data_IF_601803732041
#
_entry.id   IF_601803732041
#
_cell.length_a   1.000
_cell.length_b   1.000
_cell.length_c   1.000
_cell.angle_alpha   90.00
_cell.angle_beta   90.00
_cell.angle_gamma   90.00
#
_symmetry.space_group_name_H-M   'P 1'
#
loop_
_entity.id
_entity.type
_entity.pdbx_description
1 polymer ?
#
# COMPACT_ATOMS: atom_id res chain seq x y z
N UNK A 1 2.25 -14.53 19.95
CA UNK A 1 1.74 -15.05 18.91
C UNK A 1 1.41 -13.79 17.76
N UNK A 2 1.79 -14.15 16.30
CA UNK A 2 1.99 -12.68 15.19
C UNK A 2 0.76 -12.54 15.20
N UNK A 3 0.06 -11.61 15.00
CA UNK A 3 -1.78 -11.35 15.09
C UNK A 3 -1.46 -11.97 13.43
N UNK A 4 -0.67 -12.06 12.61
CA UNK A 4 -0.89 -12.74 11.10
C UNK A 4 -1.13 -14.35 11.17
N UNK A 5 -0.77 -15.29 12.87
CA UNK A 5 -1.14 -16.49 13.09
C UNK A 5 -2.87 -16.45 13.23
N UNK A 6 -3.34 -15.73 13.68
CA UNK A 6 -4.25 -15.75 14.30
C UNK A 6 -5.35 -16.02 12.83
N UNK A 7 -6.34 -17.38 13.10
CA UNK A 7 -7.13 -17.89 11.83
C UNK A 7 -8.11 -16.83 11.62
N UNK A 8 -8.66 -16.00 12.10
CA UNK A 8 -9.54 -14.76 11.65
C UNK A 8 -8.74 -13.68 11.07
N UNK A 9 -7.70 -13.79 11.59
CA UNK A 9 -7.02 -12.65 10.44
C UNK A 9 -6.24 -13.17 8.96
N UNK A 10 -6.12 -14.28 8.97
CA UNK A 10 -5.65 -15.36 8.03
C UNK A 10 -7.22 -15.18 6.97
N UNK A 11 -7.87 -15.32 7.80
CA UNK A 11 -9.48 -16.12 6.68
C UNK A 11 -9.62 -14.27 6.03
N UNK A 12 -9.57 -13.41 7.10
CA UNK A 12 -9.53 -11.75 6.47
C UNK A 12 -8.34 -11.27 5.35
N UNK A 13 -7.35 -11.97 5.77
CA UNK A 13 -6.81 -11.83 4.68
C UNK A 13 -6.91 -12.24 2.83
N UNK A 14 -7.18 -13.45 3.14
CA UNK A 14 -7.93 -13.74 2.11
C UNK A 14 -9.18 -13.28 1.44
N UNK A 15 -10.08 -13.03 1.97
CA UNK A 15 -11.41 -12.44 1.71
C UNK A 15 -10.84 -11.17 1.10
N UNK A 16 -9.74 -10.51 1.60
CA UNK A 16 -9.87 -8.99 1.12
C UNK A 16 -8.78 -8.96 -0.28
N UNK A 17 -7.68 -10.73 -0.10
CA UNK A 17 -7.19 -10.97 -1.57
C UNK A 17 -7.95 -11.34 -2.47
N UNK A 18 -9.34 -11.59 -2.23
CA UNK A 18 -10.62 -11.95 -3.41
C UNK A 18 -11.14 -10.70 -3.83
N UNK A 19 -11.25 -9.86 -3.00
CA UNK A 19 -11.78 -8.56 -3.07
C UNK A 19 -10.84 -7.41 -4.01
N UNK A 20 -9.94 -7.77 -3.95
CA UNK A 20 -9.18 -7.15 -4.56
C UNK A 20 -8.72 -7.69 -6.25
N UNK A 21 -8.71 -8.76 -6.19
CA UNK A 21 -9.16 -9.62 -7.62
C UNK A 21 -10.35 -9.24 -8.24
N UNK A 22 -11.01 -8.99 -7.61
CA UNK A 22 -12.50 -8.40 -8.25
C UNK A 22 -12.11 -7.06 -8.77
N UNK A 23 -11.65 -5.77 -7.94
CA UNK A 23 -11.29 -4.69 -8.20
C UNK A 23 -10.79 -4.62 -9.19
N UNK A 24 -10.04 -5.40 -9.15
CA UNK A 24 -8.61 -5.22 -10.39
C UNK A 24 -9.44 -5.45 -11.66
N UNK A 25 -10.49 -6.12 -11.61
CA UNK A 25 -11.04 -6.32 -13.83
C UNK A 25 -12.70 -5.58 -13.22
N UNK A 26 -12.97 -4.79 -12.45
CA UNK A 26 -14.25 -3.99 -12.45
C UNK A 26 -14.38 -2.73 -13.10
N UNK A 27 -14.66 -2.38 -14.40
CA UNK A 27 -14.78 -1.37 -15.31
C UNK A 27 -15.54 -0.15 -15.13
N UNK A 28 -16.37 -0.63 -13.66
CA UNK A 28 -17.37 0.89 -13.08
C UNK A 28 -16.65 1.71 -12.27
N UNK A 29 -14.96 0.98 -11.70
CA UNK A 29 -14.29 1.22 -10.48
C UNK A 29 -12.91 2.17 -11.03
N UNK A 30 -12.88 2.07 -12.82
CA UNK A 30 -11.22 2.37 -13.10
C UNK A 30 -10.57 3.31 -12.87
N UNK A 31 -11.31 4.82 -12.67
CA UNK A 31 -11.07 6.08 -12.06
C UNK A 31 -10.98 6.35 -10.42
N UNK A 32 -11.21 4.96 -10.02
CA UNK A 32 -11.25 5.12 -8.15
C UNK A 32 -10.71 4.18 -7.60
N UNK A 33 -9.73 3.15 -8.42
CA UNK A 33 -9.29 1.40 -8.43
C UNK A 33 -8.64 1.76 -7.01
N UNK A 34 -7.55 2.94 -7.15
CA UNK A 34 -6.14 3.01 -5.96
C UNK A 34 -7.19 3.33 -4.57
N UNK A 35 -8.21 3.97 -4.26
CA UNK A 35 -9.36 4.39 -3.53
C UNK A 35 -9.86 3.31 -2.57
N UNK A 36 -10.33 2.32 -3.69
CA UNK A 36 -10.82 1.27 -3.21
C UNK A 36 -10.09 0.24 -2.55
N UNK A 37 -9.00 0.34 -3.13
CA UNK A 37 -8.01 -0.34 -2.35
C UNK A 37 -7.27 -0.07 -1.27
N UNK A 38 -7.21 1.06 -1.18
CA UNK A 38 -6.66 1.91 0.13
C UNK A 38 -7.81 1.25 1.12
N UNK A 39 -9.13 1.44 1.05
CA UNK A 39 -10.40 1.38 1.59
C UNK A 39 -10.19 -0.27 2.27
N UNK A 40 -9.53 -1.26 1.30
CA UNK A 40 -9.68 -2.75 1.72
C UNK A 40 -8.48 -2.94 2.66
N UNK A 41 -7.02 -2.30 2.49
CA UNK A 41 -5.88 -2.45 2.94
C UNK A 41 -5.85 -1.74 3.97
N UNK A 42 -5.79 -0.74 4.05
CA UNK A 42 -5.56 0.60 5.17
C UNK A 42 -6.75 -0.34 6.67
N UNK A 43 -7.95 -0.74 7.00
CA UNK A 43 -8.01 -1.37 8.51
C UNK A 43 -6.94 -2.89 8.61
N UNK A 44 -6.48 -3.42 7.45
CA UNK A 44 -5.76 -4.75 8.17
C UNK A 44 -4.55 -4.12 8.58
N UNK A 45 -3.76 -2.85 7.92
CA UNK A 45 -2.57 -2.28 8.39
C UNK A 45 -2.75 -1.53 9.86
N UNK A 46 -3.85 -1.26 9.97
CA UNK A 46 -4.33 -0.64 11.47
C UNK A 46 -4.03 -1.90 12.51
N UNK A 47 -4.73 -3.17 12.36
CA UNK A 47 -5.25 -3.53 13.27
C UNK A 47 -3.93 -4.57 13.55
N UNK A 48 -2.96 -4.85 12.07
CA UNK A 48 -1.80 -5.22 12.33
C UNK A 48 -0.61 -4.49 13.06
N UNK A 49 -1.10 -3.25 13.49
CA UNK A 49 -0.16 -1.78 14.39
C UNK A 49 0.85 -1.76 13.37
N UNK A 50 0.46 -1.20 11.85
CA UNK A 50 1.11 -0.95 10.99
C UNK A 50 0.72 1.20 10.75
N UNK A 51 0.08 1.40 11.66
CA UNK A 51 -0.32 2.79 11.62
C UNK A 51 0.78 3.56 11.90
N UNK A 52 0.17 4.89 11.44
CA UNK A 52 -0.22 5.36 10.83
C UNK A 52 0.07 4.69 9.18
N UNK A 53 -0.74 4.61 8.84
CA UNK A 53 -0.59 4.47 6.88
C UNK A 53 -1.47 5.87 6.27
N UNK A 54 -0.45 6.79 6.25
CA UNK A 54 -0.85 8.00 5.41
C UNK A 54 -0.82 8.17 4.24
N UNK A 55 -2.10 8.21 3.51
CA UNK A 55 -1.80 8.75 1.60
C UNK A 55 -1.10 10.05 1.81
N UNK A 56 -0.16 10.15 1.02
CA UNK A 56 0.51 10.90 0.67
C UNK A 56 1.18 11.61 -0.81
N UNK A 57 1.48 12.34 -1.26
CA UNK A 57 2.39 12.11 -2.53
C UNK A 57 1.03 12.82 -3.46
N UNK A 58 1.31 12.81 -5.18
CA UNK A 58 0.18 13.05 -5.78
C UNK A 58 -1.33 12.36 -5.74
N UNK A 59 -1.41 11.34 -4.81
CA UNK A 59 -3.15 10.81 -4.46
C UNK A 59 -3.91 11.42 -3.63
N UNK A 60 -2.58 12.36 -2.47
CA UNK A 60 -3.38 13.33 -1.87
C UNK A 60 -4.06 14.53 -2.48
N UNK A 61 -3.74 14.33 -3.19
CA UNK A 61 -4.07 15.66 -4.37
C UNK A 61 -5.03 15.54 -4.78
N UNK A 62 -5.23 14.35 -5.67
CA UNK A 62 -6.29 13.75 -6.21
C UNK A 62 -7.59 13.89 -5.37
N UNK A 63 -7.13 13.19 -3.86
CA UNK A 63 -8.25 13.34 -2.99
C UNK A 63 -8.80 14.79 -2.54
N UNK A 64 -8.01 15.88 -2.34
CA UNK A 64 -8.43 17.26 -2.40
C UNK A 64 -8.72 18.00 -3.44
N UNK A 65 -8.70 17.37 -4.64
CA UNK A 65 -9.09 18.49 -5.86
C UNK A 65 -9.99 17.55 -6.46
N UNK A 66 -11.07 16.40 -5.83
CA UNK A 66 -12.17 15.76 -6.02
C UNK A 66 -11.56 14.84 -7.71
N UNK A 67 -10.71 14.80 -7.68
CA UNK A 67 -10.31 14.07 -9.05
C UNK A 67 -10.29 14.68 -10.24
N UNK A 68 -9.99 16.10 -9.90
CA UNK A 68 -9.57 16.78 -10.69
C UNK A 68 -7.94 17.29 -11.21
N UNK A 69 -7.15 16.26 -10.47
CA UNK A 69 -5.66 15.94 -11.03
C UNK A 69 -5.64 14.43 -10.82
N UNK A 70 -4.99 13.88 -11.84
CA UNK A 70 -5.09 11.91 -11.82
C UNK A 70 -3.71 11.17 -11.53
N UNK A 71 -3.86 10.78 -10.33
CA UNK A 71 -2.41 9.82 -10.69
C UNK A 71 -2.63 8.16 -10.68
N UNK A 72 -1.25 7.17 -10.77
CA UNK A 72 -1.60 6.01 -11.10
C UNK A 72 -1.35 5.06 -10.13
N UNK A 73 -0.65 5.95 -9.02
CA UNK A 73 -0.09 5.21 -7.91
C UNK A 73 -0.56 6.09 -6.69
N UNK A 74 -0.63 4.79 -5.99
CA UNK A 74 -0.91 5.55 -3.88
C UNK A 74 0.87 5.37 -3.22
N UNK A 75 1.30 6.62 -3.20
CA UNK A 75 2.18 6.67 -1.92
C UNK A 75 1.53 6.37 -0.87
N UNK A 76 2.65 5.61 0.02
CA UNK A 76 2.19 4.99 1.73
C UNK A 76 3.29 5.80 2.35
N UNK A 77 3.26 6.95 3.56
CA UNK A 77 4.21 5.96 4.82
C UNK A 77 3.54 5.58 5.84
N UNK A 78 4.18 5.06 6.48
CA UNK A 78 3.85 3.71 7.33
C UNK A 78 5.55 4.20 8.66
N UNK A 79 4.88 3.65 9.74
CA UNK A 79 5.89 3.60 10.45
C UNK A 79 6.47 2.08 10.79
N UNK A 80 5.54 1.05 10.36
CA UNK A 80 6.32 -0.47 10.11
C UNK A 80 5.60 -0.69 8.94
N UNK A 81 7.03 -0.52 7.92
CA UNK A 81 7.10 -0.85 6.80
C UNK A 81 7.17 -2.72 6.94
N UNK A 82 7.86 -2.88 7.75
CA UNK A 82 7.89 -4.30 7.89
C UNK A 82 6.85 -5.01 7.75
N UNK A 83 5.82 -4.44 8.58
CA UNK A 83 4.35 -5.16 8.77
C UNK A 83 3.42 -4.73 7.33
N UNK A 84 3.96 -3.76 6.76
CA UNK A 84 2.90 -3.75 5.72
C UNK A 84 3.57 -4.32 4.64
N UNK A 85 4.99 -4.57 4.29
CA UNK A 85 5.71 -5.36 3.34
C UNK A 85 4.81 -6.55 3.18
N UNK A 86 4.82 -7.69 5.09
CA UNK A 86 4.66 -8.55 5.12
C UNK A 86 2.87 -9.10 4.60
N UNK A 87 1.79 -8.00 4.76
CA UNK A 87 0.76 -7.88 4.64
C UNK A 87 0.70 -7.86 2.79
N UNK A 88 1.61 -7.10 2.09
CA UNK A 88 1.67 -6.92 0.58
C UNK A 88 2.18 -8.66 -0.09
N UNK A 89 2.91 -9.32 1.01
CA UNK A 89 3.57 -10.62 0.05
C UNK A 89 2.43 -11.15 0.41
N UNK A 90 1.60 -11.39 1.99
CA UNK A 90 0.43 -12.46 2.08
C UNK A 90 -0.68 -12.01 0.86
N UNK A 91 -0.94 -10.57 0.66
CA UNK A 91 -1.97 -10.26 -0.52
C UNK A 91 -1.86 -10.32 -1.64
N UNK A 92 -0.37 -11.35 -2.12
CA UNK A 92 0.05 -11.37 -3.45
C UNK A 92 0.31 -10.72 -4.10
N UNK A 93 0.73 -8.98 -3.80
CA UNK A 93 1.75 -8.30 -4.46
C UNK A 93 2.78 -8.69 -4.77
N UNK A 94 3.55 -8.39 -6.11
CA UNK A 94 4.76 -8.78 -6.03
C UNK A 94 5.73 -7.41 -6.19
N UNK A 95 6.62 -7.37 -5.34
CA UNK A 95 7.58 -6.69 -5.18
C UNK A 95 8.69 -5.90 -6.34
N UNK A 96 8.43 -4.85 -6.67
CA UNK A 96 9.09 -3.95 -7.58
C UNK A 96 10.05 -2.93 -7.08
N UNK A 97 11.60 -2.46 -7.64
CA UNK A 97 12.14 -1.54 -7.20
C UNK A 97 13.29 -1.79 -6.42
N UNK A 98 14.35 -1.42 -5.98
CA UNK A 98 15.49 -1.21 -5.39
C UNK A 98 15.31 -0.61 -4.05
N UNK A 99 15.10 -1.41 -2.38
CA UNK A 99 14.71 -0.50 -1.89
C UNK A 99 16.05 0.81 -1.47
N UNK A 100 15.64 1.78 -1.07
CA UNK A 100 16.72 3.01 -1.06
C UNK A 100 17.20 2.28 0.62
N UNK A 101 18.04 1.35 0.69
CA UNK A 101 18.79 1.25 2.07
C UNK A 101 19.34 2.48 2.28
N UNK A 102 18.57 3.09 3.57
CA UNK A 102 19.30 4.26 4.97
C UNK A 102 20.30 4.25 4.86
N UNK A 103 21.78 3.80 3.88
CA UNK A 103 22.98 3.77 3.98
C UNK A 103 23.39 4.69 2.89
N UNK A 104 23.00 5.02 1.74
CA UNK A 104 23.66 5.43 0.46
C UNK A 104 23.60 6.97 1.05
N UNK A 105 24.50 7.85 1.73
CA UNK A 105 24.86 9.05 1.86
C UNK A 105 25.06 9.48 -0.36
N UNK A 106 25.02 10.67 -0.69
CA UNK A 106 25.35 11.41 -1.16
C UNK A 106 26.73 11.37 -1.05
N UNK A 107 27.25 10.09 -1.77
CA UNK A 107 28.91 10.81 -2.43
C UNK A 107 29.13 11.71 -3.38
N UNK A 108 29.87 12.64 -3.31
CA UNK A 108 30.21 13.81 -4.34
C UNK A 108 30.55 13.00 -5.51
N UNK A 109 29.09 13.35 -6.80
CA UNK A 109 29.76 13.76 -7.89
C UNK A 109 30.32 14.91 -8.02
N UNK A 110 31.76 14.60 -8.05
CA UNK A 110 32.75 15.55 -8.66
C UNK A 110 34.05 14.66 -8.99
N UNK A 111 34.88 14.23 -9.74
CA UNK A 111 35.56 14.11 -10.99
C UNK A 111 35.36 13.46 -11.56
N UNK A 112 35.08 12.92 -12.99
CA UNK A 112 36.04 13.37 -13.75
C UNK A 112 35.69 14.00 -15.04
#
# INVERSE_FOLDING_TARGET
MEQFDLKEMQIRIEKIKEKIHELANDPLRENLKEFYMMGLITPLLDELGADPAVIVGGHAVELYTSGSYKTVDVDLVLERDDLARRLFDKLGFLREGIPLRSGFGYSDRNTE
#
